data_IF_950407431729
#
_entry.id   IF_950407431729
#
_cell.length_a   1.000
_cell.length_b   1.000
_cell.length_c   1.000
_cell.angle_alpha   90.00
_cell.angle_beta   90.00
_cell.angle_gamma   90.00
#
_symmetry.space_group_name_H-M   'P 1'
#
loop_
_entity.id
_entity.type
_entity.pdbx_description
1 polymer ?
#
# COMPACT_ATOMS: atom_id res chain seq x y z
N UNK A 1 -35.09 60.84 -8.22
CA UNK A 1 -35.72 59.79 -8.94
C UNK A 1 -34.60 58.86 -10.11
N UNK A 2 -33.61 59.26 -10.74
CA UNK A 2 -32.93 59.09 -11.80
C UNK A 2 -32.07 58.10 -11.27
N UNK A 3 -31.09 58.51 -10.14
CA UNK A 3 -29.96 58.16 -9.60
C UNK A 3 -30.22 57.01 -8.31
N UNK A 4 -31.66 56.47 -8.02
CA UNK A 4 -31.57 55.58 -7.02
C UNK A 4 -32.58 54.33 -7.80
N UNK A 5 -32.80 54.40 -9.00
CA UNK A 5 -32.87 52.83 -9.87
C UNK A 5 -31.55 52.56 -10.43
N UNK A 6 -30.40 53.66 -10.43
CA UNK A 6 -29.23 53.15 -11.20
C UNK A 6 -28.40 52.14 -9.92
N UNK A 7 -28.41 52.53 -9.01
CA UNK A 7 -28.13 52.25 -7.61
C UNK A 7 -28.48 50.86 -7.45
N UNK A 8 -29.76 50.46 -7.19
CA UNK A 8 -30.92 49.13 -7.32
C UNK A 8 -30.46 48.10 -8.35
N UNK A 9 -29.89 48.93 -9.65
CA UNK A 9 -29.60 47.72 -10.63
C UNK A 9 -28.38 47.32 -10.32
N UNK A 10 -27.22 48.20 -9.73
CA UNK A 10 -25.64 47.65 -9.98
C UNK A 10 -25.55 46.87 -9.33
N UNK A 11 -26.50 46.82 -7.49
CA UNK A 11 -26.66 46.22 -6.58
C UNK A 11 -27.33 44.93 -6.86
N UNK A 12 -28.04 44.36 -7.91
CA UNK A 12 -29.00 43.24 -8.25
C UNK A 12 -28.02 42.91 -9.02
N UNK A 13 -27.01 43.43 -10.07
CA UNK A 13 -25.77 42.72 -10.46
C UNK A 13 -24.54 42.25 -10.12
N UNK A 14 -24.40 42.85 -8.28
CA UNK A 14 -23.17 42.20 -7.46
C UNK A 14 -24.36 40.47 -6.86
N UNK A 15 -25.16 40.49 -6.94
CA UNK A 15 -25.76 39.37 -6.07
C UNK A 15 -26.06 38.01 -7.57
N UNK A 16 -25.53 38.01 -8.52
CA UNK A 16 -25.64 36.98 -9.05
C UNK A 16 -24.62 36.14 -9.53
N UNK A 17 -22.88 36.75 -9.12
CA UNK A 17 -21.70 36.36 -8.99
C UNK A 17 -21.46 35.11 -8.27
N UNK A 18 -22.06 34.77 -7.30
CA UNK A 18 -21.47 34.16 -5.48
C UNK A 18 -22.69 32.45 -6.13
N UNK A 19 -22.74 31.94 -7.27
CA UNK A 19 -23.49 30.45 -7.18
C UNK A 19 -22.58 30.03 -8.53
N UNK A 20 -21.08 29.95 -8.88
CA UNK A 20 -20.82 28.43 -9.31
C UNK A 20 -19.19 28.19 -9.11
N UNK A 21 -19.36 27.39 -7.96
CA UNK A 21 -18.60 26.92 -7.13
C UNK A 21 -19.06 25.32 -7.23
N UNK A 22 -19.53 24.77 -8.49
CA UNK A 22 -19.76 23.61 -8.97
C UNK A 22 -18.47 22.83 -8.58
N UNK A 23 -18.07 21.99 -7.22
CA UNK A 23 -18.11 21.06 -6.83
C UNK A 23 -17.62 20.05 -8.50
N UNK A 24 -16.67 19.70 -8.69
CA UNK A 24 -16.48 18.73 -9.72
C UNK A 24 -16.79 17.52 -8.60
N UNK A 25 -17.66 16.63 -9.14
CA UNK A 25 -18.17 15.00 -8.60
C UNK A 25 -17.16 14.24 -9.07
N UNK A 26 -15.84 14.77 -9.28
CA UNK A 26 -15.45 14.04 -9.43
C UNK A 26 -14.19 13.73 -8.14
N UNK A 27 -14.09 11.96 -7.41
CA UNK A 27 -12.90 11.17 -6.64
C UNK A 27 -14.31 11.63 -5.24
N UNK A 28 -15.35 11.67 -4.84
CA UNK A 28 -15.76 11.33 -3.73
C UNK A 28 -15.76 10.22 -3.40
N UNK A 29 -15.02 9.34 -2.39
CA UNK A 29 -15.04 7.94 -2.19
C UNK A 29 -16.32 7.94 -0.92
N UNK A 30 -17.11 7.11 -1.94
CA UNK A 30 -18.40 6.83 -1.43
C UNK A 30 -18.17 5.78 -0.11
N UNK A 31 -18.76 5.82 0.87
CA UNK A 31 -18.81 4.71 1.88
C UNK A 31 -19.83 3.41 2.16
N UNK A 32 -20.25 3.13 1.87
CA UNK A 32 -20.88 1.97 1.96
C UNK A 32 -21.15 1.84 3.53
N UNK A 33 -22.06 1.03 4.12
CA UNK A 33 -22.54 0.91 5.45
C UNK A 33 -21.42 -0.56 5.24
N UNK A 34 -20.78 -0.61 6.77
CA UNK A 34 -19.87 -1.96 6.34
C UNK A 34 -20.25 -3.01 7.17
N UNK A 35 -20.16 -4.17 6.16
CA UNK A 35 -20.40 -5.42 7.01
C UNK A 35 -19.69 -6.13 7.54
N UNK A 36 -19.78 -7.33 8.27
CA UNK A 36 -19.30 -8.23 9.27
C UNK A 36 -17.51 -8.46 8.69
N UNK A 37 -16.69 -8.16 8.82
CA UNK A 37 -15.50 -8.37 8.21
C UNK A 37 -15.44 -10.33 7.99
N UNK A 38 -15.41 -11.03 8.80
CA UNK A 38 -15.72 -12.03 8.40
C UNK A 38 -16.41 -13.06 7.57
N UNK A 39 -17.66 -12.06 7.51
CA UNK A 39 -19.00 -12.84 6.84
C UNK A 39 -18.53 -12.23 5.13
N UNK A 40 -17.74 -10.56 5.21
CA UNK A 40 -17.43 -10.46 4.00
C UNK A 40 -16.50 -11.07 3.04
N UNK A 41 -15.23 -11.74 3.94
CA UNK A 41 -14.15 -11.79 3.76
C UNK A 41 -14.42 -13.54 3.06
N UNK A 42 -15.47 -14.15 3.72
CA UNK A 42 -15.67 -15.69 3.45
C UNK A 42 -16.77 -15.69 1.74
N UNK A 43 -17.63 -14.69 1.83
CA UNK A 43 -18.24 -14.58 0.55
C UNK A 43 -17.38 -13.79 -0.96
N UNK A 44 -15.72 -13.62 -0.39
CA UNK A 44 -15.05 -13.05 -1.52
C UNK A 44 -14.16 -13.56 -1.73
N UNK A 45 -13.00 -14.33 -0.49
CA UNK A 45 -12.58 -15.73 -0.57
C UNK A 45 -13.00 -16.77 -1.63
N UNK A 46 -13.99 -17.09 -1.85
CA UNK A 46 -14.72 -18.17 -3.10
C UNK A 46 -15.16 -17.73 -4.04
N UNK A 47 -15.52 -16.18 -4.12
CA UNK A 47 -15.19 -15.83 -5.38
C UNK A 47 -13.95 -15.68 -5.90
N UNK A 48 -12.95 -15.22 -5.12
CA UNK A 48 -11.52 -15.35 -5.52
C UNK A 48 -10.54 -17.02 -5.99
N UNK A 49 -11.25 -17.92 -5.09
CA UNK A 49 -11.13 -19.15 -5.57
C UNK A 49 -11.15 -19.59 -6.98
N UNK A 50 -12.76 -19.38 -7.00
CA UNK A 50 -13.64 -19.43 -8.36
C UNK A 50 -12.93 -18.89 -9.59
N UNK A 51 -12.11 -17.55 -9.56
CA UNK A 51 -11.21 -17.01 -10.68
C UNK A 51 -10.33 -17.72 -10.12
N UNK A 52 -9.43 -18.20 -9.49
CA UNK A 52 -7.99 -18.59 -9.80
C UNK A 52 -8.73 -20.01 -10.01
N UNK A 53 -9.30 -20.85 -9.91
CA UNK A 53 -9.70 -22.11 -10.77
C UNK A 53 -9.98 -21.74 -12.60
N UNK A 54 -10.94 -20.87 -12.74
CA UNK A 54 -11.30 -20.45 -13.83
C UNK A 54 -10.59 -19.88 -15.10
N UNK A 55 -9.18 -18.80 -14.44
CA UNK A 55 -8.55 -18.27 -15.11
C UNK A 55 -7.04 -19.00 -15.18
N UNK A 56 -6.51 -18.26 -15.83
CA UNK A 56 -4.79 -18.14 -16.14
C UNK A 56 -4.40 -16.96 -16.65
N UNK A 57 -2.89 -16.75 -16.20
CA UNK A 57 -1.97 -15.67 -16.80
C UNK A 57 -1.23 -16.14 -17.70
N UNK A 58 -0.66 -14.95 -18.85
CA UNK A 58 -0.01 -14.79 -19.64
C UNK A 58 1.99 -15.38 -19.10
N UNK A 59 2.01 -16.66 -18.23
CA UNK A 59 3.24 -16.63 -17.58
C UNK A 59 4.20 -17.06 -18.67
N UNK A 60 3.88 -17.83 -20.17
CA UNK A 60 4.84 -17.90 -20.85
C UNK A 60 5.26 -16.91 -21.36
N UNK A 61 5.10 -15.61 -21.08
CA UNK A 61 5.23 -14.31 -21.64
C UNK A 61 6.46 -13.84 -20.60
N UNK A 62 5.90 -14.39 -19.35
CA UNK A 62 6.94 -13.74 -18.29
C UNK A 62 8.23 -14.63 -18.23
N UNK A 63 8.02 -16.28 -18.26
CA UNK A 63 9.27 -16.81 -18.44
C UNK A 63 10.71 -16.53 -19.54
N UNK A 64 10.01 -15.47 -20.58
CA UNK A 64 10.92 -15.18 -21.85
C UNK A 64 11.31 -13.47 -21.85
N UNK A 65 11.21 -12.89 -19.76
CA UNK A 65 11.66 -12.11 -19.75
C UNK A 65 12.98 -11.62 -19.46
N UNK A 66 13.93 -10.93 -19.88
CA UNK A 66 15.48 -10.64 -20.11
C UNK A 66 15.35 -9.68 -18.76
N UNK A 67 16.84 -9.77 -18.17
CA UNK A 67 17.03 -9.15 -16.89
C UNK A 67 16.28 -7.69 -16.01
N UNK A 68 16.25 -7.46 -17.64
CA UNK A 68 16.34 -5.92 -17.56
C UNK A 68 14.33 -5.35 -18.17
N UNK A 69 13.59 -5.89 -18.94
CA UNK A 69 12.92 -6.19 -19.59
C UNK A 69 11.68 -6.40 -18.41
N UNK A 70 10.16 -5.82 -18.98
CA UNK A 70 8.76 -6.05 -18.06
C UNK A 70 7.70 -6.67 -19.20
N UNK A 71 7.11 -7.00 -18.61
CA UNK A 71 5.21 -7.58 -19.23
C UNK A 71 4.42 -7.28 -18.74
N UNK A 72 3.22 -6.69 -19.13
CA UNK A 72 1.62 -6.43 -18.72
C UNK A 72 1.41 -8.43 -18.60
N UNK A 73 0.73 -7.71 -16.90
CA UNK A 73 -0.16 -9.33 -16.62
C UNK A 73 -1.30 -8.56 -17.38
N UNK A 74 -1.29 -10.82 -17.97
CA UNK A 74 -3.06 -10.46 -19.10
C UNK A 74 -3.21 -11.68 -18.25
N UNK A 75 -4.35 -11.52 -17.75
CA UNK A 75 -5.31 -12.82 -17.42
C UNK A 75 -6.49 -12.80 -18.23
N UNK A 76 -6.67 -14.54 -18.25
CA UNK A 76 -7.91 -14.50 -19.27
C UNK A 76 -8.83 -15.99 -18.60
N UNK A 77 -9.65 -16.26 -19.52
CA UNK A 77 -10.40 -17.63 -18.82
C UNK A 77 -9.77 -19.07 -19.64
N UNK A 78 -9.79 -19.95 -18.77
CA UNK A 78 -9.75 -21.11 -19.28
C UNK A 78 -10.73 -21.34 -20.03
N UNK A 79 -10.79 -21.04 -21.45
CA UNK A 79 -12.09 -21.93 -22.32
C UNK A 79 -11.40 -22.17 -23.50
N UNK A 80 -12.43 -22.17 -24.50
CA UNK A 80 -12.28 -22.17 -25.83
C UNK A 80 -10.89 -22.77 -26.46
N UNK A 81 -9.81 -21.91 -27.12
CA UNK A 81 -8.78 -22.31 -27.37
C UNK A 81 -7.90 -22.16 -25.80
N UNK A 82 -8.16 -21.98 -25.03
CA UNK A 82 -7.20 -21.91 -23.53
C UNK A 82 -7.46 -23.12 -22.59
N UNK A 83 -7.85 -23.80 -23.14
CA UNK A 83 -8.69 -25.07 -22.15
C UNK A 83 -8.05 -25.97 -21.97
N UNK A 84 -6.31 -26.26 -22.13
CA UNK A 84 -5.02 -26.64 -21.62
C UNK A 84 -3.92 -25.73 -20.70
N UNK A 85 -4.43 -24.87 -20.52
CA UNK A 85 -3.41 -23.48 -19.62
C UNK A 85 -3.77 -24.15 -18.61
N UNK A 86 -2.39 -23.71 -17.52
CA UNK A 86 -2.66 -24.11 -16.17
C UNK A 86 -3.56 -23.07 -15.52
N UNK A 87 -4.34 -23.13 -14.73
CA UNK A 87 -5.06 -22.50 -14.12
C UNK A 87 -4.26 -21.66 -12.60
N UNK A 88 -4.51 -20.57 -12.35
CA UNK A 88 -3.84 -19.59 -11.60
C UNK A 88 -4.01 -20.25 -10.09
N UNK A 89 -5.08 -20.90 -9.87
CA UNK A 89 -4.65 -21.67 -8.93
C UNK A 89 -3.79 -22.71 -8.35
N UNK A 90 -3.56 -23.13 -9.24
CA UNK A 90 -1.73 -24.05 -8.99
C UNK A 90 -0.64 -23.21 -9.12
N UNK A 91 -0.87 -22.01 -9.45
CA UNK A 91 0.44 -21.29 -9.72
C UNK A 91 0.65 -20.06 -8.60
N UNK A 92 -0.64 -20.10 -7.74
CA UNK A 92 0.09 -19.06 -6.53
C UNK A 92 0.50 -19.63 -5.74
N UNK A 93 1.35 -18.60 -4.89
CA UNK A 93 1.42 -19.21 -3.28
C UNK A 93 0.45 -18.42 -2.74
N UNK A 94 0.44 -18.87 -0.86
CA UNK A 94 -0.89 -18.25 -0.67
C UNK A 94 -0.27 -17.52 1.07
N UNK A 95 -0.41 -16.22 0.93
CA UNK A 95 0.25 -15.94 2.82
C UNK A 95 -1.02 -15.39 3.60
N UNK A 96 -1.42 -15.57 4.42
CA UNK A 96 -2.37 -14.94 5.20
C UNK A 96 -1.90 -13.87 6.12
N UNK A 97 -2.67 -13.38 6.45
CA UNK A 97 -2.77 -12.09 7.14
C UNK A 97 -4.01 -11.87 7.81
N UNK A 98 -3.65 -11.36 9.12
CA UNK A 98 -4.26 -11.27 10.25
C UNK A 98 -4.70 -10.01 10.46
N UNK A 99 -6.39 -9.99 10.49
CA UNK A 99 -7.31 -8.54 10.57
C UNK A 99 -8.23 -8.76 11.57
N UNK A 100 -8.15 -7.84 12.30
CA UNK A 100 -8.36 -7.61 13.36
C UNK A 100 -10.10 -7.06 13.43
N UNK A 101 -11.31 -7.79 13.50
CA UNK A 101 -12.46 -7.34 12.86
C UNK A 101 -13.24 -6.12 14.35
N UNK A 102 -14.45 -5.76 14.03
CA UNK A 102 -15.09 -4.93 15.09
C UNK A 102 -15.33 -5.31 16.53
N UNK A 103 -15.41 -6.72 16.82
CA UNK A 103 -15.59 -7.15 18.14
C UNK A 103 -14.03 -7.27 18.77
N UNK A 104 -12.99 -7.26 18.04
CA UNK A 104 -11.59 -7.54 18.28
C UNK A 104 -11.14 -8.94 17.95
N UNK A 105 -12.24 -9.71 17.56
CA UNK A 105 -11.83 -11.18 17.17
C UNK A 105 -11.12 -11.26 15.73
N UNK A 106 -9.97 -11.81 15.61
CA UNK A 106 -8.88 -12.38 14.44
C UNK A 106 -9.57 -12.62 13.73
N UNK A 107 -9.68 -12.57 12.02
CA UNK A 107 -10.25 -12.77 10.79
C UNK A 107 -8.88 -13.06 10.12
N UNK A 108 -8.51 -14.23 9.33
CA UNK A 108 -7.10 -14.35 8.76
C UNK A 108 -7.73 -14.46 7.66
N UNK A 109 -7.19 -13.40 6.64
CA UNK A 109 -7.38 -12.89 5.39
C UNK A 109 -6.44 -13.47 4.42
N UNK A 110 -6.67 -14.48 3.26
CA UNK A 110 -5.58 -14.99 2.42
C UNK A 110 -5.32 -14.00 1.42
N UNK A 111 -3.87 -13.90 0.64
CA UNK A 111 -3.04 -12.82 -0.30
C UNK A 111 -2.84 -14.21 -1.13
N UNK A 112 -3.30 -13.87 -2.25
CA UNK A 112 -2.98 -14.91 -3.15
C UNK A 112 -1.73 -13.92 -4.08
N UNK A 113 -0.21 -14.72 -4.14
CA UNK A 113 0.49 -14.20 -5.21
C UNK A 113 1.20 -15.15 -6.24
N UNK A 114 2.20 -14.59 -6.96
CA UNK A 114 3.18 -14.91 -8.14
C UNK A 114 4.23 -13.86 -8.22
N UNK A 115 5.32 -14.56 -7.82
CA UNK A 115 6.67 -13.94 -7.88
C UNK A 115 7.31 -14.43 -9.31
N UNK A 116 7.21 -13.90 -10.35
CA UNK A 116 8.01 -14.39 -11.68
C UNK A 116 9.25 -14.06 -11.66
N UNK A 117 9.61 -12.97 -10.97
CA UNK A 117 11.17 -13.20 -10.66
C UNK A 117 11.84 -12.18 -9.55
N UNK A 118 11.70 -12.93 -9.06
CA UNK A 118 12.36 -12.32 -7.31
C UNK A 118 13.12 -10.66 -7.33
N UNK A 119 13.89 -10.67 -7.73
CA UNK A 119 15.18 -9.56 -7.94
C UNK A 119 16.48 -10.37 -7.19
N UNK A 120 17.73 -9.25 -7.22
CA UNK A 120 18.77 -9.73 -6.77
C UNK A 120 19.39 -9.34 -5.30
N UNK A 121 18.70 -7.83 -5.11
CA UNK A 121 18.81 -6.90 -4.08
C UNK A 121 18.18 -7.33 -2.64
N UNK A 122 18.33 -6.63 -1.71
CA UNK A 122 17.08 -6.33 -0.44
C UNK A 122 15.82 -6.10 -0.82
N UNK A 123 15.06 -7.04 0.80
CA UNK A 123 13.84 -6.97 0.23
C UNK A 123 12.80 -5.28 1.12
N UNK A 124 12.38 -4.69 0.81
CA UNK A 124 11.69 -3.29 1.50
C UNK A 124 11.32 -4.26 2.42
N UNK A 125 10.97 -3.60 3.47
CA UNK A 125 10.05 -3.65 4.67
C UNK A 125 8.78 -2.97 4.51
N UNK A 126 7.85 -3.07 5.34
CA UNK A 126 6.72 -2.63 5.05
C UNK A 126 6.53 -0.95 5.21
N UNK A 127 7.15 -0.37 6.09
CA UNK A 127 7.55 0.71 6.81
C UNK A 127 8.55 1.76 5.42
N UNK A 128 9.31 1.19 4.48
CA UNK A 128 9.83 1.49 3.25
C UNK A 128 9.63 2.52 2.28
N UNK A 129 9.88 3.27 1.65
CA UNK A 129 9.35 3.53 0.35
C UNK A 129 10.32 3.00 -0.68
N UNK A 130 9.47 2.51 -1.70
CA UNK A 130 9.54 1.90 -2.92
C UNK A 130 9.83 2.33 -4.24
N UNK A 131 10.67 2.34 -5.12
CA UNK A 131 10.29 2.90 -5.94
C UNK A 131 9.74 1.57 -7.30
N UNK A 132 8.13 1.97 -7.59
CA UNK A 132 7.74 0.89 -8.33
C UNK A 132 6.90 1.16 -9.41
N UNK A 133 6.83 -0.01 -10.65
CA UNK A 133 5.60 0.51 -11.59
C UNK A 133 4.47 -0.22 -11.56
N UNK A 134 3.39 -0.18 -12.05
CA UNK A 134 2.32 -1.00 -11.05
C UNK A 134 1.31 -0.82 -11.61
N UNK A 135 0.05 -1.82 -12.05
CA UNK A 135 -1.28 -1.76 -12.59
C UNK A 135 -1.93 -2.33 -11.32
N UNK A 136 -2.87 -1.78 -11.42
CA UNK A 136 -4.31 -1.85 -9.89
C UNK A 136 -5.46 -2.51 -11.14
N UNK A 137 -6.08 -3.51 -11.28
CA UNK A 137 -7.33 -4.07 -11.48
C UNK A 137 -8.42 -4.56 -10.61
N UNK A 138 -9.53 -4.40 -10.96
CA UNK A 138 -10.69 -5.47 -10.21
C UNK A 138 -10.39 -6.89 -10.71
N UNK A 139 -11.09 -7.77 -9.78
CA UNK A 139 -11.46 -9.46 -10.86
C UNK A 139 -11.78 -9.15 -11.92
N UNK A 140 -12.97 -8.28 -12.29
CA UNK A 140 -13.51 -8.09 -13.86
C UNK A 140 -12.34 -7.50 -14.93
N UNK A 141 -11.28 -7.50 -14.35
CA UNK A 141 -9.79 -7.63 -15.08
C UNK A 141 -10.29 -5.48 -15.44
N UNK A 142 -11.00 -4.81 -14.64
CA UNK A 142 -10.85 -3.33 -15.29
C UNK A 142 -10.21 -2.64 -14.29
N UNK A 143 -9.10 -1.67 -15.05
CA UNK A 143 -8.01 -1.27 -14.87
C UNK A 143 -8.22 0.50 -13.68
N UNK A 144 -7.77 0.49 -12.58
CA UNK A 144 -8.61 1.42 -12.01
C UNK A 144 -7.35 2.17 -11.76
N UNK A 145 -5.83 1.82 -10.99
CA UNK A 145 -4.84 2.64 -11.60
C UNK A 145 -3.60 2.36 -12.05
N UNK A 146 -2.74 2.68 -12.55
CA UNK A 146 -1.66 2.19 -13.26
C UNK A 146 -0.07 3.30 -13.25
N UNK A 147 0.82 2.86 -12.86
CA UNK A 147 2.07 3.69 -13.61
C UNK A 147 3.02 2.91 -14.18
N UNK A 148 2.92 3.18 -15.43
CA UNK A 148 4.12 2.54 -16.51
C UNK A 148 5.15 3.32 -16.28
N UNK A 149 5.87 3.92 -16.01
CA UNK A 149 7.37 4.63 -15.53
C UNK A 149 7.08 4.66 -14.07
N UNK A 150 8.50 4.15 -13.04
CA UNK A 150 8.42 3.57 -11.96
C UNK A 150 8.05 5.06 -11.36
N UNK A 151 7.46 5.12 -10.03
CA UNK A 151 7.23 6.34 -8.95
C UNK A 151 7.22 5.59 -7.31
N UNK A 152 8.05 6.81 -6.62
CA UNK A 152 8.06 6.32 -5.17
C UNK A 152 6.81 6.31 -4.73
N UNK A 153 6.59 5.36 -3.81
CA UNK A 153 5.39 5.18 -3.27
C UNK A 153 5.70 4.74 -1.76
N UNK A 154 5.54 5.17 -0.24
CA UNK A 154 5.07 4.85 0.62
C UNK A 154 4.50 4.17 0.97
N UNK A 155 5.46 3.09 1.44
CA UNK A 155 4.48 1.58 1.69
C UNK A 155 3.96 1.76 2.88
N UNK A 156 3.98 2.50 3.95
CA UNK A 156 2.48 3.01 4.97
C UNK A 156 1.41 3.33 4.33
N UNK A 157 1.72 4.34 3.36
CA UNK A 157 0.12 4.65 2.51
C UNK A 157 -0.31 4.02 1.78
N UNK A 158 0.08 3.00 1.02
CA UNK A 158 -0.49 1.87 0.45
C UNK A 158 -1.17 1.10 1.35
N UNK A 159 -2.50 0.47 0.22
CA UNK A 159 -3.37 -0.29 1.10
C UNK A 159 -2.43 -1.68 1.18
N UNK A 160 -2.98 -2.30 2.39
CA UNK A 160 -2.21 -3.37 3.57
C UNK A 160 -1.98 -4.84 2.19
N UNK A 161 -2.67 -5.06 1.64
CA UNK A 161 -2.48 -6.50 0.43
C UNK A 161 -1.08 -5.95 -0.33
N UNK A 162 -1.09 -4.72 -1.25
CA UNK A 162 -0.26 -4.10 -1.67
C UNK A 162 1.35 -3.96 -1.04
N UNK A 163 1.55 -3.27 0.49
CA UNK A 163 2.49 -3.10 1.28
C UNK A 163 3.07 -4.55 1.38
N UNK A 164 2.37 -5.88 1.94
CA UNK A 164 2.49 -7.18 2.76
C UNK A 164 3.25 -7.81 1.23
N UNK A 165 2.55 -8.08 -0.07
CA UNK A 165 3.27 -8.50 -1.02
C UNK A 165 4.34 -7.79 -2.14
N UNK A 166 4.31 -6.68 -1.89
CA UNK A 166 5.93 -5.80 -2.17
C UNK A 166 7.28 -6.03 -0.99
N UNK A 167 6.57 -6.49 -0.22
CA UNK A 167 7.80 -6.49 0.93
C UNK A 167 8.53 -7.99 0.73
N UNK A 168 7.58 -9.34 -0.46
CA UNK A 168 8.11 -9.97 -0.71
C UNK A 168 8.84 -10.01 -1.64
N UNK A 169 9.11 -9.01 -2.66
CA UNK A 169 9.85 -8.93 -3.69
C UNK A 169 11.22 -8.85 -3.36
N UNK A 170 12.08 -8.53 -4.18
CA UNK A 170 13.31 -7.80 -3.68
C UNK A 170 13.79 -6.95 -5.14
N UNK A 171 14.71 -5.64 -4.27
CA UNK A 171 15.06 -4.89 -5.38
C UNK A 171 15.90 -5.02 -6.46
N UNK A 172 15.95 -4.48 -7.95
CA UNK A 172 17.38 -4.70 -8.55
C UNK A 172 18.29 -3.83 -8.43
N UNK A 173 19.37 -4.44 -9.76
CA UNK A 173 20.36 -3.86 -9.38
C UNK A 173 20.35 -2.57 -10.11
N UNK A 174 20.92 -1.53 -9.68
CA UNK A 174 21.07 0.17 -9.55
C UNK A 174 22.25 0.70 -10.78
N UNK A 175 22.12 0.29 -12.10
CA UNK A 175 23.13 1.32 -12.89
C UNK A 175 23.33 2.60 -13.32
N UNK A 176 24.29 3.32 -12.56
CA UNK A 176 24.58 4.99 -13.18
C UNK A 176 25.00 4.87 -14.74
N UNK A 177 24.10 5.64 -15.33
CA UNK A 177 24.28 5.66 -17.00
C UNK A 177 25.98 6.59 -17.06
N UNK A 178 26.13 6.70 -17.99
CA UNK A 178 27.15 7.97 -18.50
C UNK A 178 26.60 9.48 -19.15
N UNK A 179 25.13 9.42 -19.35
CA UNK A 179 24.13 10.77 -19.22
C UNK A 179 24.11 11.23 -17.78
N UNK A 180 24.01 10.64 -16.60
CA UNK A 180 23.75 10.54 -15.81
C UNK A 180 22.00 10.48 -15.21
N UNK A 181 21.48 9.44 -16.38
CA UNK A 181 20.38 8.64 -15.72
C UNK A 181 20.43 7.25 -15.06
N UNK A 182 19.82 6.93 -14.86
CA UNK A 182 19.78 5.70 -13.84
C UNK A 182 18.90 4.55 -14.72
N UNK A 183 19.51 3.28 -15.21
CA UNK A 183 18.91 2.52 -15.20
C UNK A 183 18.57 0.98 -14.29
N UNK A 184 17.70 -0.32 -14.02
CA UNK A 184 17.35 -0.87 -13.33
C UNK A 184 17.22 -2.25 -14.05
N UNK A 185 17.94 -3.07 -13.23
CA UNK A 185 18.31 -4.97 -13.49
C UNK A 185 18.33 -5.73 -12.55
N UNK A 186 17.54 -6.98 -12.96
CA UNK A 186 17.46 -8.05 -12.22
C UNK A 186 16.55 -7.57 -11.46
N UNK A 187 14.91 -6.64 -11.54
CA UNK A 187 14.14 -6.39 -10.08
C UNK A 187 12.91 -7.16 -10.44
N UNK A 188 12.35 -6.94 -9.09
CA UNK A 188 11.56 -8.18 -8.54
C UNK A 188 10.51 -7.32 -9.65
N UNK A 189 9.58 -8.95 -9.96
CA UNK A 189 7.87 -8.81 -11.00
C UNK A 189 7.22 -9.50 -9.86
N UNK A 190 6.04 -9.45 -10.06
CA UNK A 190 4.86 -10.19 -9.69
C UNK A 190 3.76 -9.39 -9.62
N UNK A 191 2.59 -10.47 -8.76
CA UNK A 191 1.77 -9.86 -9.04
C UNK A 191 0.95 -11.01 -8.03
N UNK A 192 -0.07 -9.57 -6.94
CA UNK A 192 -0.85 -10.27 -6.02
C UNK A 192 -2.48 -10.05 -6.35
N UNK A 193 -3.62 -10.94 -5.56
CA UNK A 193 -4.80 -11.10 -5.53
C UNK A 193 -4.92 -11.22 -4.04
N UNK A 194 -6.08 -10.10 -3.61
CA UNK A 194 -6.67 -9.86 -2.31
C UNK A 194 -8.03 -9.88 -2.21
N UNK A 195 -8.47 -10.21 -1.26
CA UNK A 195 -9.71 -9.59 -0.81
C UNK A 195 -9.63 -8.19 -0.23
N UNK A 196 -11.22 -7.69 -0.42
CA UNK A 196 -10.93 -6.01 0.32
C UNK A 196 -10.71 -5.85 1.27
N UNK A 197 -11.07 -6.62 2.62
CA UNK A 197 -10.34 -6.32 3.53
C UNK A 197 -8.96 -5.94 3.75
N UNK A 198 -8.22 -6.23 2.75
CA UNK A 198 -6.71 -6.28 2.50
C UNK A 198 -6.58 -4.93 1.53
N UNK A 199 -7.70 -4.30 1.09
CA UNK A 199 -7.56 -2.96 0.30
C UNK A 199 -8.37 -2.19 0.47
N UNK A 200 -9.35 -1.80 -0.29
CA UNK A 200 -10.93 -0.97 0.22
C UNK A 200 -11.66 -0.98 0.77
N UNK A 201 -11.88 -1.57 1.07
CA UNK A 201 -13.31 -3.09 2.01
C UNK A 201 -14.60 -2.31 1.58
N UNK A 202 -14.95 -1.33 2.22
CA UNK A 202 -16.59 -0.42 2.46
C UNK A 202 -16.10 0.41 1.46
N UNK A 203 -14.96 1.35 1.17
CA UNK A 203 -14.99 2.50 0.36
C UNK A 203 -15.04 2.61 -1.38
N UNK A 204 -16.18 2.77 -1.59
CA UNK A 204 -16.28 2.78 -3.23
C UNK A 204 -15.85 4.24 -4.40
N UNK A 205 -15.36 3.39 -5.24
CA UNK A 205 -15.01 4.68 -5.83
C UNK A 205 -15.57 4.61 -6.91
N UNK A 206 -15.57 5.75 -8.12
CA UNK A 206 -16.10 5.51 -9.36
C UNK A 206 -15.60 4.22 -10.19
N UNK A 207 -14.15 3.90 -10.18
CA UNK A 207 -13.71 2.60 -10.51
C UNK A 207 -13.59 1.19 -9.79
N UNK A 208 -13.57 1.55 -8.68
CA UNK A 208 -13.56 0.34 -7.47
C UNK A 208 -15.01 -0.02 -6.94
N UNK A 209 -15.73 -1.12 -6.89
CA UNK A 209 -16.72 -0.85 -6.29
C UNK A 209 -16.76 -1.37 -5.14
N UNK A 210 -17.49 -1.11 -3.81
CA UNK A 210 -17.25 -1.59 -2.33
C UNK A 210 -17.02 -3.46 -2.65
N UNK A 211 -15.95 -3.59 -1.58
CA UNK A 211 -16.16 -4.79 -1.60
C UNK A 211 -15.46 -5.07 -2.80
N UNK A 212 -14.87 -4.98 -3.57
CA UNK A 212 -14.42 -5.62 -4.79
C UNK A 212 -12.94 -5.97 -4.33
N UNK A 213 -12.26 -7.39 -4.63
CA UNK A 213 -10.90 -7.94 -4.35
C UNK A 213 -10.61 -7.45 -5.54
N UNK A 214 -8.52 -7.30 -5.27
CA UNK A 214 -8.12 -6.50 -5.94
C UNK A 214 -6.89 -7.34 -6.33
N UNK A 215 -6.62 -6.60 -7.99
CA UNK A 215 -5.50 -8.07 -8.14
C UNK A 215 -4.32 -6.62 -8.77
N UNK A 216 -3.07 -6.79 -7.70
CA UNK A 216 -2.19 -6.17 -8.38
C UNK A 216 -1.04 -6.47 -9.26
N UNK A 217 -0.51 -5.69 -10.02
CA UNK A 217 0.96 -5.99 -10.81
C UNK A 217 2.03 -5.21 -9.78
N UNK A 218 2.95 -5.78 -10.01
CA UNK A 218 4.24 -4.70 -9.12
C UNK A 218 5.42 -5.24 -9.78
N UNK A 219 6.42 -4.08 -9.99
CA UNK A 219 7.48 -4.27 -10.99
C UNK A 219 8.29 -3.11 -9.32
N UNK A 220 9.53 -4.03 -8.87
CA UNK A 220 9.84 -3.31 -7.98
C UNK A 220 11.70 -2.92 -8.38
N UNK A 221 11.66 -1.84 -8.79
CA UNK A 221 12.83 -1.23 -9.28
C UNK A 221 14.35 -1.34 -8.00
N UNK A 222 13.51 -0.62 -7.05
CA UNK A 222 14.39 -0.44 -6.01
C UNK A 222 13.96 0.53 -4.78
N UNK A 223 14.48 0.42 -3.27
CA UNK A 223 13.55 0.46 -1.99
C UNK A 223 14.84 1.79 -1.60
N UNK A 224 13.90 2.28 -0.60
CA UNK A 224 14.69 3.55 0.38
C UNK A 224 14.42 3.14 1.33
N UNK A 225 15.03 2.72 2.55
CA UNK A 225 14.50 2.50 4.21
C UNK A 225 14.04 3.84 4.65
N UNK A 226 13.32 3.89 4.88
CA UNK A 226 12.17 4.89 5.77
C UNK A 226 12.42 5.01 6.88
N UNK A 227 12.89 6.22 7.57
CA UNK A 227 12.75 6.84 9.25
C UNK A 227 11.70 8.50 8.67
N UNK A 228 10.64 8.27 9.09
CA UNK A 228 9.36 9.47 8.46
C UNK A 228 10.10 10.81 9.48
N UNK A 229 10.13 10.38 10.81
CA UNK A 229 10.26 11.91 11.37
C UNK A 229 11.82 12.11 11.71
N UNK A 230 12.76 11.35 11.22
CA UNK A 230 13.92 11.61 11.20
C UNK A 230 15.07 11.60 12.42
N UNK A 231 14.57 10.85 13.39
CA UNK A 231 14.70 10.41 14.95
C UNK A 231 16.22 9.78 14.83
N UNK A 232 16.27 8.81 13.80
CA UNK A 232 17.60 7.82 13.84
C UNK A 232 16.54 6.08 14.24
N UNK A 233 15.70 6.59 14.27
CA UNK A 233 14.94 4.70 14.41
C UNK A 233 14.35 4.80 13.16
N UNK A 234 14.54 3.55 12.25
CA UNK A 234 13.99 2.97 11.48
C UNK A 234 12.42 2.89 11.35
N UNK A 235 11.55 3.31 10.93
CA UNK A 235 9.91 3.16 10.78
C UNK A 235 9.42 1.61 10.98
N UNK A 236 9.92 1.23 10.50
CA UNK A 236 9.77 -0.56 10.91
C UNK A 236 10.35 -0.83 12.30
N UNK A 237 10.87 -0.38 12.79
CA UNK A 237 11.39 -0.79 14.26
C UNK A 237 10.67 -0.14 15.17
N UNK A 238 9.44 0.64 15.02
CA UNK A 238 8.32 1.54 15.53
C UNK A 238 6.84 0.42 15.58
N UNK A 239 7.04 -0.35 14.86
CA UNK A 239 6.03 -1.13 14.83
C UNK A 239 6.41 -2.51 15.78
N UNK A 240 6.26 -1.89 17.48
CA UNK A 240 6.73 -2.37 18.43
C UNK A 240 5.64 -3.43 18.32
N UNK A 241 4.07 -3.93 18.53
CA UNK A 241 3.93 -5.07 18.17
C UNK A 241 4.04 -6.34 17.16
N UNK A 242 4.55 -5.24 16.11
CA UNK A 242 5.04 -6.28 15.09
C UNK A 242 3.53 -6.95 14.00
N UNK A 243 2.47 -5.55 14.32
CA UNK A 243 1.28 -5.72 13.51
C UNK A 243 1.06 -5.37 12.31
N UNK A 244 2.30 -4.71 11.52
CA UNK A 244 2.33 -3.57 10.54
C UNK A 244 1.45 -2.30 10.53
N UNK A 245 0.71 -1.93 11.75
CA UNK A 245 -0.08 -0.94 11.83
C UNK A 245 -0.10 -0.01 12.76
N UNK A 246 1.14 0.47 12.12
CA UNK A 246 2.06 1.97 12.20
C UNK A 246 1.33 3.07 13.10
N UNK A 247 -0.45 3.08 12.88
CA UNK A 247 -0.70 3.97 13.73
C UNK A 247 -1.33 3.63 15.10
N UNK A 248 -1.36 2.94 15.35
CA UNK A 248 -1.82 2.05 16.82
C UNK A 248 -0.20 1.83 17.57
N UNK A 249 0.76 2.21 17.20
CA UNK A 249 2.10 2.36 18.35
C UNK A 249 2.16 3.62 18.66
N UNK A 250 1.82 3.97 19.37
CA UNK A 250 1.59 5.61 19.75
C UNK A 250 2.01 5.62 21.65
N UNK A 251 3.12 5.73 22.06
CA UNK A 251 3.97 4.96 23.45
C UNK A 251 3.34 6.34 23.97
N UNK A 252 3.76 7.51 24.19
CA UNK A 252 2.50 8.51 24.82
C UNK A 252 1.45 8.78 24.99
N UNK A 253 0.75 8.56 24.07
CA UNK A 253 -0.58 8.32 23.58
C UNK A 253 -0.84 10.27 23.39
N UNK A 254 -0.40 10.68 22.51
CA UNK A 254 -0.21 12.12 22.53
C UNK A 254 -1.53 12.07 20.88
N UNK A 255 -1.48 11.15 20.55
CA UNK A 255 -2.08 10.88 18.86
C UNK A 255 -1.13 11.06 17.58
N UNK A 256 0.20 11.66 18.23
CA UNK A 256 1.44 11.49 16.81
C UNK A 256 1.53 9.95 17.62
N UNK A 257 1.82 8.54 16.37
CA UNK A 257 2.13 7.55 16.43
C UNK A 257 3.65 7.71 16.20
N UNK A 258 4.57 6.70 17.16
CA UNK A 258 5.55 6.52 17.10
C UNK A 258 6.55 7.16 15.61
N UNK A 259 6.69 6.24 14.45
CA UNK A 259 7.32 6.50 13.68
C UNK A 259 6.97 7.69 12.62
N UNK A 260 6.52 8.75 13.26
CA UNK A 260 6.13 9.84 13.23
C UNK A 260 6.33 11.08 13.91
N UNK A 261 7.15 10.49 15.56
CA UNK A 261 6.98 11.24 16.50
C UNK A 261 8.10 11.45 17.19
N UNK A 262 9.17 12.55 16.76
CA UNK A 262 10.87 12.52 17.05
C UNK A 262 10.73 12.20 18.59
N UNK A 263 9.65 12.23 19.71
CA UNK A 263 9.84 12.22 21.13
C UNK A 263 9.03 10.78 21.45
N UNK A 264 8.90 9.72 21.08
CA UNK A 264 8.14 8.55 21.32
C UNK A 264 7.45 8.60 22.37
N UNK A 265 8.67 8.68 23.53
CA UNK A 265 7.70 8.88 24.92
C UNK A 265 7.44 9.90 25.98
N UNK A 266 7.36 11.60 25.14
CA UNK A 266 6.78 12.46 25.40
C UNK A 266 7.65 12.76 26.88
N UNK A 267 8.78 12.91 26.93
CA UNK A 267 9.31 13.14 28.49
C UNK A 267 10.34 14.65 28.28
N UNK A 268 10.58 15.00 26.66
CA UNK A 268 10.92 15.74 26.06
C UNK A 268 12.58 16.02 26.37
N UNK A 269 13.21 14.57 26.08
CA UNK A 269 14.48 14.49 25.15
C UNK A 269 13.87 13.62 24.00
N UNK A 270 14.49 14.06 23.32
CA UNK A 270 14.27 13.36 21.60
C UNK A 270 14.48 12.40 21.32
N UNK A 271 14.24 11.01 21.01
CA UNK A 271 14.32 9.97 20.62
C UNK A 271 15.93 9.76 19.84
N UNK A 272 16.43 10.40 19.40
CA UNK A 272 17.14 10.34 18.85
C UNK A 272 18.85 10.70 19.44
N UNK A 273 17.94 11.28 21.21
CA UNK A 273 19.27 11.79 22.21
C UNK A 273 19.72 10.70 22.93
N UNK A 274 19.05 9.57 22.91
CA UNK A 274 18.31 8.62 23.62
C UNK A 274 18.65 7.23 23.34
N UNK A 275 18.54 6.53 22.07
CA UNK A 275 17.65 5.60 21.47
C UNK A 275 19.57 4.82 21.35
N UNK A 276 20.75 5.83 21.41
CA UNK A 276 21.78 4.45 21.11
C UNK A 276 22.91 5.71 21.81
N UNK A 277 23.35 6.42 22.64
CA UNK A 277 24.18 7.41 23.47
C UNK A 277 25.69 6.72 23.68
N UNK A 278 25.68 5.53 23.77
CA UNK A 278 27.18 4.97 23.45
C UNK A 278 27.39 4.69 22.06
N UNK A 279 26.66 4.74 21.27
CA UNK A 279 27.11 4.17 19.53
C UNK A 279 27.75 2.87 19.47
N UNK A 280 26.66 1.67 20.44
CA UNK A 280 26.85 0.40 20.30
C UNK A 280 26.27 -0.40 19.29
N UNK A 281 24.70 0.48 18.62
CA UNK A 281 23.88 0.23 17.41
C UNK A 281 22.94 -0.45 18.55
N UNK A 282 22.58 -0.69 19.89
CA UNK A 282 21.53 -1.35 20.71
C UNK A 282 20.84 0.12 21.05
N UNK A 283 19.52 -0.29 20.88
CA UNK A 283 18.53 0.85 22.00
C UNK A 283 19.23 0.95 23.74
N UNK A 284 19.51 1.69 23.88
CA UNK A 284 19.79 2.08 25.55
C UNK A 284 18.77 1.82 26.80
N UNK A 285 19.12 1.32 27.63
CA UNK A 285 18.26 0.67 28.91
C UNK A 285 19.01 1.18 30.14
N UNK A 286 18.96 2.74 30.37
CA UNK A 286 19.70 2.72 31.48
C UNK A 286 19.18 2.29 32.88
N UNK A 287 17.90 2.37 33.33
CA UNK A 287 17.54 1.66 34.66
C UNK A 287 17.45 0.33 34.46
N UNK A 288 17.38 -0.34 33.50
CA UNK A 288 17.90 -2.30 33.16
C UNK A 288 16.11 -3.18 33.46
N UNK A 289 15.24 -2.23 33.11
CA UNK A 289 13.44 -2.56 33.58
C UNK A 289 13.39 -3.44 32.03
N UNK A 290 13.97 -3.15 31.12
CA UNK A 290 13.74 -4.10 29.71
C UNK A 290 13.07 -3.20 29.26
N UNK A 291 12.99 -1.89 29.07
CA UNK A 291 12.21 -0.97 28.09
C UNK A 291 13.05 -0.14 27.71
N UNK A 292 13.56 0.02 25.98
CA UNK A 292 14.52 1.31 25.91
C UNK A 292 14.01 2.40 26.33
N UNK A 293 15.07 3.36 26.77
CA UNK A 293 14.86 4.60 27.39
C UNK A 293 14.08 5.63 26.04
N UNK A 294 14.26 5.84 24.57
CA UNK A 294 13.06 6.19 23.94
C UNK A 294 11.71 5.85 24.13
N UNK A 295 11.73 4.64 24.56
CA UNK A 295 10.05 4.35 25.09
C UNK A 295 9.75 4.48 26.24
N UNK A 296 10.68 5.03 27.32
CA UNK A 296 10.44 5.02 28.74
C UNK A 296 10.58 6.29 29.40
N UNK A 297 9.61 6.49 29.84
CA UNK A 297 9.54 8.74 30.14
C UNK A 297 9.89 8.55 31.86
N UNK A 298 10.66 7.67 32.56
CA UNK A 298 11.21 7.49 33.95
C UNK A 298 12.80 8.70 33.90
#
# INVERSE_FOLDING_TARGET
MKNFVKLFFFNLLLLVIIYSCSKDPSDAIETVPAEPIASQYAIENDSIIEFLQTHFYNYEDFEKLSYNETTELIIDTISGDNVDKIPLFNQVTTMTIDIVDENDDIVPHNLYYVINRNGNGANPTVADSVFVSYKGMTLNKNTFDSRKLPTWLDQTSVVRGFQEFTALLKRGDINVNNNGTYSFENFGIGFVIMPSGLGYYNRASVTIPAYSPLIFQINLNTLNTTDHDGDGVNSINEDLDGNHIFRDDDTDADNTPNYLDPDDDGDGVLTKDEYDTDGNGIPDDTDGDGIPDYLDND
#
